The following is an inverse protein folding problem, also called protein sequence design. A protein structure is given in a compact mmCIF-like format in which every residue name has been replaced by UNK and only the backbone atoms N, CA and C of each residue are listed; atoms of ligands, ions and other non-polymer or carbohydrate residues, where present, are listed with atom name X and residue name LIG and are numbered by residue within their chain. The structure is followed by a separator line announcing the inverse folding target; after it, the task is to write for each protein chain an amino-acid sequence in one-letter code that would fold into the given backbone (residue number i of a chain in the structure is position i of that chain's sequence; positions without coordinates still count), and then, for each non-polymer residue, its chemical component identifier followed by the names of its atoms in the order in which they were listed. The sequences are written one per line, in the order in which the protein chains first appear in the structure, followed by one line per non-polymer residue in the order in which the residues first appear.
data_IF_901858072433
#
_entry.id   IF_901858072433
#
_cell.length_a   1.000
_cell.length_b   1.000
_cell.length_c   1.000
_cell.angle_alpha   90.00
_cell.angle_beta   90.00
_cell.angle_gamma   90.00
#
_symmetry.space_group_name_H-M   'P 1'
#
loop_
_entity.id
_entity.type
_entity.pdbx_description
1 polymer ?
#
# COMPACT_ATOMS: atom_id res chain seq x y z
N UNK A 1 35.21 -2.44 2.91
CA UNK A 1 34.13 -2.95 1.85
C UNK A 1 33.12 -3.28 2.73
N UNK A 2 31.70 -2.48 2.60
CA UNK A 2 31.12 -3.35 3.47
C UNK A 2 30.44 -3.90 1.48
N UNK A 3 30.43 -5.46 1.94
CA UNK A 3 29.88 -6.16 0.90
C UNK A 3 28.32 -5.66 0.12
N UNK A 4 28.46 -5.44 -1.09
CA UNK A 4 27.25 -4.84 -1.79
C UNK A 4 26.22 -5.73 -1.22
N UNK A 5 25.19 -5.47 -1.16
CA UNK A 5 23.89 -6.27 -0.59
C UNK A 5 22.74 -6.45 -1.70
N UNK A 6 22.28 -7.35 -1.55
CA UNK A 6 21.26 -7.54 -2.88
C UNK A 6 20.02 -7.35 -2.83
N UNK A 7 18.75 -7.00 -3.22
CA UNK A 7 17.88 -6.90 -2.88
C UNK A 7 16.40 -6.83 -4.40
N UNK A 8 16.22 -7.34 -4.29
CA UNK A 8 14.51 -7.41 -5.26
C UNK A 8 13.27 -6.71 -4.86
N UNK A 9 12.72 -6.30 -6.11
CA UNK A 9 11.40 -5.59 -5.26
C UNK A 9 10.70 -5.68 -6.55
N UNK A 10 9.20 -6.48 -6.50
CA UNK A 10 8.17 -7.70 -7.52
C UNK A 10 6.98 -6.26 -6.65
N UNK A 11 6.82 -5.68 -7.99
CA UNK A 11 5.74 -4.56 -8.13
C UNK A 11 6.28 -3.24 -7.81
N UNK A 12 6.39 -2.34 -9.29
CA UNK A 12 7.14 -0.68 -8.69
C UNK A 12 6.02 0.38 -8.89
N UNK A 13 4.94 -0.07 -8.10
CA UNK A 13 3.74 0.61 -7.99
C UNK A 13 3.88 1.75 -6.72
N UNK A 14 3.48 2.71 -6.62
CA UNK A 14 3.17 3.89 -5.47
C UNK A 14 4.23 3.56 -4.66
N UNK A 15 3.86 2.70 -3.92
CA UNK A 15 5.25 1.81 -2.65
C UNK A 15 6.45 0.97 -2.65
N UNK A 16 6.16 0.43 -3.86
CA UNK A 16 7.24 -0.65 -4.28
C UNK A 16 8.46 0.31 -4.91
N UNK A 17 8.00 1.39 -5.57
CA UNK A 17 9.11 2.47 -6.60
C UNK A 17 9.75 3.37 -5.32
N UNK A 18 9.03 3.75 -4.33
CA UNK A 18 9.96 4.31 -3.25
C UNK A 18 10.86 3.49 -2.46
N UNK A 19 10.51 2.21 -2.53
CA UNK A 19 11.09 1.05 -1.43
C UNK A 19 12.38 0.58 -2.24
N UNK A 20 12.36 0.62 -3.57
CA UNK A 20 13.47 0.13 -4.56
C UNK A 20 14.00 1.62 -4.68
N UNK A 21 14.05 2.63 -5.15
CA UNK A 21 14.92 3.78 -4.93
C UNK A 21 15.68 4.21 -3.32
N UNK A 22 14.44 3.63 -2.30
CA UNK A 22 15.15 3.86 -1.00
C UNK A 22 16.74 2.47 -1.19
N UNK A 23 16.40 1.76 -1.38
CA UNK A 23 17.49 0.32 -1.26
C UNK A 23 18.74 1.06 -2.36
N UNK A 24 18.71 1.88 -3.61
CA UNK A 24 19.40 2.13 -4.22
C UNK A 24 20.05 3.07 -3.66
N UNK A 25 19.50 4.07 -2.85
CA UNK A 25 20.38 5.12 -2.46
C UNK A 25 21.15 4.41 -1.18
N UNK A 26 20.75 3.44 -0.25
CA UNK A 26 21.57 3.00 0.82
C UNK A 26 22.49 1.77 0.31
N UNK A 27 22.54 2.06 -1.27
CA UNK A 27 24.18 1.38 -1.91
C UNK A 27 23.64 -0.16 -1.95
N UNK A 28 21.95 -0.27 -2.07
CA UNK A 28 21.51 -2.10 -2.57
C UNK A 28 22.67 -2.32 -3.91
N UNK A 29 22.61 -3.37 -4.36
CA UNK A 29 21.94 -3.53 -6.10
C UNK A 29 20.46 -4.01 -5.91
N UNK A 30 19.82 -3.30 -6.75
CA UNK A 30 18.21 -3.63 -6.62
C UNK A 30 17.59 -3.81 -7.97
N UNK A 31 17.73 -5.27 -8.37
CA UNK A 31 16.49 -5.91 -9.04
C UNK A 31 14.84 -5.65 -8.89
N UNK A 32 14.44 -4.95 -10.37
CA UNK A 32 12.82 -4.56 -9.88
C UNK A 32 12.57 -5.30 -11.12
N UNK A 33 11.51 -5.93 -10.59
CA UNK A 33 10.46 -6.28 -11.73
C UNK A 33 8.63 -5.70 -11.49
N UNK A 34 8.24 -5.64 -12.64
CA UNK A 34 6.90 -5.14 -12.73
C UNK A 34 6.23 -5.27 -14.06
N UNK A 35 5.02 -5.81 -14.51
CA UNK A 35 4.10 -5.53 -15.89
C UNK A 35 4.55 -4.57 -16.57
N UNK A 36 4.73 -2.99 -16.26
CA UNK A 36 4.59 -1.78 -17.29
C UNK A 36 6.23 -2.10 -17.57
N UNK A 37 6.78 -1.57 -18.83
CA UNK A 37 7.56 -1.66 -19.91
C UNK A 37 8.25 0.15 -19.25
N UNK A 38 7.39 1.05 -19.18
CA UNK A 38 7.77 2.10 -19.12
C UNK A 38 8.07 2.76 -17.70
N UNK A 39 7.58 1.68 -16.38
CA UNK A 39 7.76 1.91 -15.33
C UNK A 39 9.59 1.02 -15.02
N UNK A 40 9.98 -0.24 -15.96
CA UNK A 40 10.88 -0.86 -15.76
C UNK A 40 11.91 0.33 -16.12
N UNK A 41 11.68 1.30 -17.38
CA UNK A 41 12.69 1.61 -18.16
C UNK A 41 13.22 2.69 -17.14
N UNK A 42 12.08 3.37 -16.93
CA UNK A 42 12.46 4.39 -15.47
C UNK A 42 13.34 4.12 -14.38
N UNK A 43 12.89 2.82 -13.71
CA UNK A 43 13.93 2.33 -13.10
C UNK A 43 15.20 1.84 -13.17
N UNK A 44 15.52 1.80 -14.45
CA UNK A 44 16.67 1.74 -15.01
C UNK A 44 17.54 2.53 -15.09
N UNK A 45 16.79 3.76 -15.26
CA UNK A 45 17.75 5.33 -15.64
C UNK A 45 17.73 6.03 -14.24
N UNK A 46 16.91 5.31 -13.37
CA UNK A 46 17.38 5.49 -11.69
C UNK A 46 18.24 4.65 -11.06
N UNK A 47 19.30 4.10 -11.75
CA UNK A 47 20.09 3.27 -11.61
C UNK A 47 20.02 1.54 -11.05
N UNK A 48 18.66 1.24 -11.17
CA UNK A 48 17.85 0.32 -10.70
C UNK A 48 18.51 -1.38 -11.92
N UNK A 49 18.28 -2.58 -11.67
CA UNK A 49 18.23 -3.42 -12.94
C UNK A 49 16.66 -3.92 -13.15
N UNK A 50 16.58 -3.72 -14.33
CA UNK A 50 15.14 -4.17 -14.59
C UNK A 50 15.05 -5.39 -14.73
N UNK A 51 14.17 -6.08 -14.17
CA UNK A 51 13.59 -7.77 -15.18
C UNK A 51 12.12 -7.88 -15.18
N UNK A 52 12.49 -8.93 -16.35
CA UNK A 52 10.83 -9.08 -16.98
C UNK A 52 10.58 -9.75 -16.09
N UNK A 53 10.60 -11.03 -15.52
CA UNK A 53 9.95 -11.54 -14.46
C UNK A 53 10.18 -11.71 -13.14
N UNK A 54 9.62 -11.50 -11.97
CA UNK A 54 10.16 -12.22 -10.78
C UNK A 54 11.19 -13.07 -10.32
N UNK A 55 11.04 -14.31 -11.14
CA UNK A 55 12.65 -14.84 -10.98
C UNK A 55 13.58 -14.77 -11.54
N UNK A 56 13.75 -13.96 -12.59
CA UNK A 56 15.20 -13.06 -12.96
C UNK A 56 15.48 -12.07 -11.66
N UNK A 57 14.32 -11.10 -10.91
CA UNK A 57 14.94 -10.32 -10.32
C UNK A 57 15.41 -10.94 -8.79
N UNK A 58 14.81 -12.34 -8.23
CA UNK A 58 15.15 -13.18 -7.31
C UNK A 58 16.38 -13.67 -7.15
N UNK A 59 17.60 -14.31 -8.29
CA UNK A 59 18.46 -14.85 -8.34
C UNK A 59 19.27 -14.67 -7.61
N UNK A 60 19.55 -13.51 -7.78
CA UNK A 60 20.99 -12.71 -6.49
C UNK A 60 20.24 -12.41 -5.32
N UNK A 61 18.77 -12.23 -5.19
CA UNK A 61 18.44 -11.29 -3.66
C UNK A 61 18.56 -12.06 -2.22
N UNK A 62 19.17 -11.23 -1.29
CA UNK A 62 18.97 -11.74 -0.44
C UNK A 62 17.71 -11.49 0.52
N UNK A 63 17.44 -10.18 0.70
CA UNK A 63 15.76 -9.93 0.84
C UNK A 63 14.82 -9.53 -0.98
N UNK A 64 13.65 -9.81 -0.62
CA UNK A 64 12.85 -9.73 -1.77
C UNK A 64 11.45 -9.04 -1.30
N UNK A 65 11.40 -7.53 -1.32
CA UNK A 65 9.92 -6.85 -0.98
C UNK A 65 8.85 -7.43 -2.34
N UNK A 66 7.86 -7.86 -2.11
CA UNK A 66 6.39 -7.97 -2.39
C UNK A 66 5.93 -6.99 -2.64
N UNK A 67 5.45 -6.01 -3.34
CA UNK A 67 4.28 -4.64 -3.68
C UNK A 67 3.47 -5.43 -4.72
N UNK A 68 2.81 -6.31 -4.14
CA UNK A 68 1.41 -6.38 -5.38
C UNK A 68 0.09 -5.76 -4.83
N UNK A 69 -0.84 -5.48 -5.79
CA UNK A 69 -1.89 -5.32 -5.18
C UNK A 69 -3.20 -6.68 -4.33
N UNK A 70 -3.53 -7.64 -4.45
CA UNK A 70 -3.86 -8.32 -3.47
C UNK A 70 -3.30 -9.90 -3.81
N UNK A 71 -3.87 -10.84 -2.82
CA UNK A 71 -3.21 -11.93 -3.02
C UNK A 71 -3.34 -13.20 -4.11
N UNK A 72 -4.02 -12.82 -4.84
CA UNK A 72 -3.61 -13.86 -6.41
C UNK A 72 -2.89 -13.03 -7.11
N UNK A 73 -2.30 -11.62 -7.36
CA UNK A 73 -0.95 -11.66 -7.43
C UNK A 73 -0.06 -11.58 -6.94
N UNK A 74 -0.03 -11.71 -5.37
CA UNK A 74 1.23 -12.34 -4.77
C UNK A 74 1.38 -14.05 -5.01
N UNK A 75 0.41 -14.70 -4.95
CA UNK A 75 0.57 -15.63 -5.65
C UNK A 75 0.98 -16.54 -6.87
N UNK A 76 0.61 -15.57 -7.95
CA UNK A 76 1.34 -15.55 -8.98
C UNK A 76 2.89 -15.68 -9.43
N UNK A 77 3.19 -13.87 -8.57
CA UNK A 77 4.25 -13.41 -8.87
C UNK A 77 5.86 -14.55 -7.91
N UNK A 78 4.66 -15.14 -6.60
CA UNK A 78 5.46 -15.79 -6.00
C UNK A 78 5.79 -17.41 -6.46
N UNK A 79 4.85 -17.81 -7.19
CA UNK A 79 4.43 -19.68 -7.25
C UNK A 79 4.29 -19.61 -8.31
N UNK A 80 3.33 -19.03 -9.50
CA UNK A 80 3.44 -18.72 -10.88
C UNK A 80 4.52 -18.93 -11.95
N UNK A 81 4.22 -19.83 -13.03
CA UNK A 81 5.20 -19.54 -13.85
C UNK A 81 6.41 -18.15 -13.95
N UNK A 82 7.57 -18.89 -14.26
CA UNK A 82 8.49 -17.08 -14.20
C UNK A 82 8.31 -16.72 -12.39
N UNK A 83 7.81 -17.20 -11.23
CA UNK A 83 7.40 -16.49 -10.46
C UNK A 83 9.01 -16.77 -9.21
N UNK A 84 9.10 -16.14 -8.28
CA UNK A 84 10.51 -15.69 -7.77
C UNK A 84 10.79 -16.60 -6.96
N UNK A 85 9.89 -17.84 -6.29
CA UNK A 85 10.38 -18.98 -6.06
C UNK A 85 10.94 -19.72 -6.63
N UNK A 86 11.04 -19.99 -7.92
CA UNK A 86 11.74 -20.84 -9.01
C UNK A 86 13.31 -20.69 -8.73
N UNK A 87 13.78 -18.84 -8.53
CA UNK A 87 15.42 -19.19 -8.41
C UNK A 87 16.03 -18.22 -7.49
N UNK A 88 14.53 -18.40 -6.47
CA UNK A 88 15.40 -17.84 -4.84
C UNK A 88 16.15 -18.45 -4.38
N UNK A 89 17.14 -18.25 -3.50
CA UNK A 89 18.26 -19.09 -2.49
C UNK A 89 17.71 -19.61 -1.53
N UNK A 90 18.19 -20.97 -0.80
CA UNK A 90 17.44 -20.81 0.39
C UNK A 90 17.94 -20.30 1.46
N UNK A 91 17.51 -19.19 2.66
CA UNK A 91 17.93 -18.48 3.58
C UNK A 91 17.31 -16.87 2.64
N UNK A 92 16.89 -16.32 1.34
CA UNK A 92 16.42 -15.55 0.95
C UNK A 92 15.18 -14.98 1.89
N UNK A 93 14.82 -14.06 2.30
CA UNK A 93 13.77 -13.26 3.19
C UNK A 93 13.09 -12.45 1.89
N UNK A 94 11.96 -13.13 2.45
CA UNK A 94 10.52 -12.33 1.57
C UNK A 94 9.83 -11.45 2.27
N UNK A 95 9.32 -10.06 2.59
CA UNK A 95 9.12 -9.37 2.91
C UNK A 95 7.50 -9.36 1.74
N UNK A 96 6.65 -9.96 2.30
CA UNK A 96 5.03 -9.41 1.81
C UNK A 96 4.46 -8.22 2.64
N UNK A 97 4.63 -7.04 1.68
CA UNK A 97 4.07 -5.72 2.00
C UNK A 97 2.60 -5.72 1.46
N UNK A 98 2.51 -6.34 0.71
CA UNK A 98 0.78 -6.47 0.11
C UNK A 98 -0.22 -6.07 1.11
N UNK A 99 -1.34 -5.80 1.50
CA UNK A 99 -2.13 -5.50 2.26
C UNK A 99 -3.19 -6.67 1.85
N UNK A 100 -3.18 -8.17 2.41
CA UNK A 100 -4.29 -9.15 2.89
C UNK A 100 -4.97 -9.59 3.77
N UNK A 101 -5.70 -10.45 3.63
CA UNK A 101 -6.47 -11.06 4.20
C UNK A 101 -5.14 -11.66 4.99
N UNK A 102 -5.07 -12.14 6.44
CA UNK A 102 -4.36 -12.64 7.22
C UNK A 102 -3.97 -14.05 6.99
N UNK A 103 -5.45 -14.09 7.08
CA UNK A 103 -4.90 -15.73 6.22
C UNK A 103 -4.54 -16.43 5.13
N UNK A 104 -4.83 -15.44 4.31
CA UNK A 104 -3.97 -15.87 2.87
C UNK A 104 -2.27 -15.12 2.95
N UNK A 105 -1.77 -14.16 3.57
CA UNK A 105 -0.82 -14.13 4.53
C UNK A 105 0.00 -15.46 5.10
N UNK A 106 -0.76 -16.05 5.82
CA UNK A 106 -0.16 -17.12 6.35
C UNK A 106 0.20 -18.34 5.48
N UNK A 107 -1.09 -18.37 4.50
CA UNK A 107 -1.13 -19.55 3.92
C UNK A 107 0.14 -19.10 2.88
N UNK A 108 0.71 -18.10 1.98
CA UNK A 108 1.56 -17.82 1.09
C UNK A 108 3.01 -18.36 1.98
N UNK A 109 2.89 -17.40 3.22
CA UNK A 109 3.84 -17.60 4.31
C UNK A 109 4.93 -18.81 4.56
N UNK A 110 3.76 -19.58 5.00
CA UNK A 110 3.97 -21.23 5.00
C UNK A 110 4.49 -22.02 4.21
N UNK A 111 3.60 -21.55 2.65
CA UNK A 111 4.78 -22.40 1.17
C UNK A 111 5.77 -21.74 1.18
N UNK A 112 6.14 -20.87 1.59
CA UNK A 112 7.47 -20.15 1.26
C UNK A 112 8.56 -20.60 2.43
N UNK A 113 8.32 -20.91 3.72
CA UNK A 113 8.73 -21.31 4.85
C UNK A 113 9.29 -22.78 4.18
N UNK A 114 8.14 -23.82 3.73
CA UNK A 114 8.35 -25.05 3.65
C UNK A 114 9.45 -25.14 2.02
N UNK A 115 9.56 -24.00 1.61
CA UNK A 115 10.80 -23.96 0.43
C UNK A 115 11.94 -23.87 1.29
N UNK A 116 12.51 -23.79 2.57
CA UNK A 116 13.49 -23.17 2.68
C UNK A 116 13.77 -21.59 3.13
N UNK A 117 12.52 -20.60 2.77
CA UNK A 117 12.92 -19.64 2.46
C UNK A 117 12.57 -18.82 4.21
N UNK A 118 12.72 -17.60 4.80
CA UNK A 118 12.41 -16.88 5.75
C UNK A 118 11.48 -15.77 4.96
N UNK A 119 10.42 -15.79 5.92
CA UNK A 119 9.26 -14.55 5.96
C UNK A 119 9.06 -14.03 6.92
N UNK A 120 8.80 -12.19 6.60
CA UNK A 120 8.11 -11.16 7.20
C UNK A 120 6.89 -10.71 6.85
N UNK A 121 5.87 -11.07 7.10
CA UNK A 121 4.55 -10.26 7.15
C UNK A 121 5.05 -8.79 7.47
N UNK A 122 4.98 -7.93 6.50
CA UNK A 122 5.57 -6.94 6.57
C UNK A 122 4.54 -5.96 5.42
N UNK A 123 3.45 -5.57 5.79
CA UNK A 123 2.65 -4.62 5.11
C UNK A 123 3.25 -3.66 5.97
N UNK A 124 2.57 -2.31 5.07
CA UNK A 124 3.62 -0.69 5.38
C UNK A 124 2.34 0.34 5.55
N UNK A 125 2.84 1.02 5.89
CA UNK A 125 1.96 2.33 6.13
C UNK A 125 2.97 4.26 5.79
N UNK A 126 2.05 4.56 5.67
CA UNK A 126 2.86 6.29 5.48
C UNK A 126 3.04 6.92 4.19
N UNK A 127 2.20 6.25 3.16
CA UNK A 127 1.84 6.60 1.73
C UNK A 127 3.18 6.82 1.08
N UNK A 128 3.30 7.33 -0.09
CA UNK A 128 3.69 7.46 -1.31
C UNK A 128 5.28 8.36 -0.72
N UNK A 129 4.70 9.63 -0.17
CA UNK A 129 6.10 10.43 0.63
C UNK A 129 7.05 9.89 1.48
N UNK A 130 6.68 9.29 2.46
CA UNK A 130 7.53 8.19 3.18
C UNK A 130 7.97 7.19 2.52
N UNK A 131 7.53 6.63 1.73
CA UNK A 131 8.04 5.11 0.75
C UNK A 131 8.99 6.12 -0.08
N UNK A 132 9.03 7.03 -0.40
CA UNK A 132 10.38 7.40 -1.47
C UNK A 132 11.44 8.33 -0.55
N UNK A 133 11.29 8.76 0.89
CA UNK A 133 11.94 9.13 1.63
C UNK A 133 12.89 7.76 2.70
N UNK A 134 11.98 7.12 2.57
CA UNK A 134 12.49 5.42 3.23
C UNK A 134 12.20 5.66 4.67
N UNK A 135 10.97 6.24 4.78
CA UNK A 135 10.46 6.13 5.99
C UNK A 135 9.48 5.43 6.37
N UNK A 136 9.00 4.36 5.30
CA UNK A 136 7.77 3.79 6.11
C UNK A 136 7.59 3.18 6.96
N UNK A 137 6.07 3.15 7.56
CA UNK A 137 6.30 2.00 8.86
C UNK A 137 5.58 0.95 8.50
N UNK A 138 6.66 -0.11 8.95
CA UNK A 138 6.67 -1.47 8.24
C UNK A 138 5.63 -1.87 9.95
N UNK A 139 4.34 -2.46 9.49
CA UNK A 139 3.97 -3.57 10.73
C UNK A 139 4.26 -4.87 10.57
N UNK A 140 5.54 -5.38 11.18
CA UNK A 140 6.01 -6.84 10.49
C UNK A 140 5.34 -7.73 11.66
N UNK A 141 5.23 -9.06 10.86
CA UNK A 141 5.49 -10.06 12.32
C UNK A 141 6.26 -11.73 11.50
N UNK A 142 6.93 -12.09 12.00
CA UNK A 142 7.53 -13.44 11.53
C UNK A 142 8.92 -13.81 12.29
N UNK A 143 9.81 -14.44 12.24
CA UNK A 143 10.42 -15.29 13.27
C UNK A 143 11.54 -14.16 13.33
N UNK A 144 12.52 -14.15 14.42
CA UNK A 144 13.50 -13.13 14.73
C UNK A 144 14.45 -13.07 13.96
N UNK A 145 14.52 -14.55 13.33
CA UNK A 145 15.68 -15.17 11.83
C UNK A 145 15.54 -14.27 11.13
N UNK A 146 14.47 -14.11 10.71
CA UNK A 146 13.56 -13.46 9.30
C UNK A 146 14.04 -11.95 9.42
N UNK A 147 13.50 -11.21 10.38
CA UNK A 147 14.19 -9.67 11.11
C UNK A 147 15.64 -9.34 10.73
N UNK A 148 16.39 -11.00 11.46
CA UNK A 148 17.53 -10.16 11.47
C UNK A 148 18.22 -10.38 10.05
N UNK A 149 17.93 -11.22 9.28
CA UNK A 149 17.81 -11.48 7.81
C UNK A 149 17.84 -9.82 7.18
N UNK A 150 16.40 -9.52 7.06
CA UNK A 150 16.14 -8.65 6.76
C UNK A 150 16.18 -6.98 6.79
N UNK A 151 17.13 -7.02 8.11
CA UNK A 151 17.61 -5.80 8.76
C UNK A 151 17.88 -4.73 7.94
N UNK A 152 19.30 -5.08 7.69
CA UNK A 152 20.11 -3.95 6.98
C UNK A 152 18.90 -3.46 5.71
N UNK A 153 18.16 -4.16 4.82
CA UNK A 153 17.16 -3.90 3.93
C UNK A 153 15.70 -2.87 4.46
N UNK A 154 15.18 -3.56 5.77
CA UNK A 154 14.11 -2.66 6.06
C UNK A 154 14.88 -1.45 6.85
N UNK A 155 16.13 -1.52 7.41
CA UNK A 155 16.53 -0.05 7.92
C UNK A 155 16.82 0.98 6.41
N UNK A 156 16.71 0.69 4.99
CA UNK A 156 16.78 1.12 4.43
C UNK A 156 15.41 2.33 4.30
N UNK A 157 14.32 0.94 3.84
CA UNK A 157 13.13 1.75 3.63
C UNK A 157 12.04 1.85 4.33
N UNK A 158 12.56 1.86 5.95
CA UNK A 158 11.67 1.92 7.08
C UNK A 158 12.05 2.80 7.91
N UNK A 159 11.32 4.02 8.18
CA UNK A 159 11.82 4.99 9.73
C UNK A 159 11.19 4.13 11.02
N UNK A 160 10.72 3.21 11.13
CA UNK A 160 9.93 2.46 11.81
C UNK A 160 9.51 1.33 11.40
N UNK A 161 9.97 0.10 12.19
CA UNK A 161 9.76 -1.26 12.53
C UNK A 161 8.92 -2.01 13.96
N UNK A 162 7.71 -2.10 13.64
CA UNK A 162 7.24 -2.94 14.76
C UNK A 162 7.16 -4.35 14.15
N UNK A 163 7.50 -5.30 15.68
CA UNK A 163 7.63 -6.76 15.19
C UNK A 163 6.24 -7.16 16.27
N UNK A 164 5.41 -8.24 15.76
CA UNK A 164 4.51 -8.10 16.24
C UNK A 164 3.93 -9.02 16.60
N UNK A 165 5.10 -10.00 16.31
CA UNK A 165 5.12 -11.76 17.01
C UNK A 165 5.75 -12.22 16.04
N UNK A 166 6.23 -13.91 16.59
CA UNK A 166 7.36 -14.78 16.29
C UNK A 166 6.83 -15.25 14.55
N UNK A 167 5.62 -14.94 14.16
CA UNK A 167 4.58 -15.57 12.79
C UNK A 167 4.51 -14.40 12.18
N UNK A 168 4.38 -15.02 10.95
CA UNK A 168 3.41 -14.09 9.71
C UNK A 168 2.02 -14.37 10.15
N UNK A 169 1.65 -12.97 9.90
CA UNK A 169 0.05 -13.19 9.99
C UNK A 169 -0.47 -11.85 11.01
N UNK A 170 -0.04 -11.32 11.87
CA UNK A 170 -0.19 -10.53 13.09
C UNK A 170 0.30 -9.02 12.16
N UNK A 171 1.21 -8.85 11.49
CA UNK A 171 1.21 -7.40 10.92
C UNK A 171 0.21 -7.02 10.12
N UNK A 172 -0.12 -8.57 9.17
CA UNK A 172 -1.52 -8.42 8.19
C UNK A 172 -3.16 -8.47 9.05
N UNK A 173 -3.05 -8.31 10.19
CA UNK A 173 -4.21 -8.16 11.05
C UNK A 173 -4.24 -6.28 11.73
N UNK A 174 -2.74 -6.28 12.17
CA UNK A 174 -2.89 -4.76 12.97
C UNK A 174 -3.08 -3.84 11.21
N UNK A 175 -2.42 -4.09 10.03
CA UNK A 175 -2.84 -3.72 8.82
C UNK A 175 -3.82 -3.12 8.70
N UNK A 176 -4.68 -4.50 8.64
CA UNK A 176 -6.19 -4.79 8.20
C UNK A 176 -6.91 -3.38 9.12
N UNK A 177 -7.09 -3.56 10.27
CA UNK A 177 -7.54 -2.71 11.81
C UNK A 177 -7.13 -1.03 11.28
N UNK A 178 -5.34 -0.76 10.89
CA UNK A 178 -5.49 0.28 9.83
C UNK A 178 -5.93 0.93 8.82
N UNK A 179 -6.13 -0.15 8.03
CA UNK A 179 -7.06 0.20 6.90
C UNK A 179 -8.50 0.34 7.10
N UNK A 180 -9.22 -0.31 8.08
CA UNK A 180 -10.19 0.21 8.85
C UNK A 180 -10.57 2.32 8.66
N UNK A 181 -9.37 1.91 10.08
CA UNK A 181 -9.07 3.57 10.10
C UNK A 181 -9.08 4.56 8.86
N UNK A 182 -8.35 4.05 8.42
CA UNK A 182 -7.73 4.74 7.05
C UNK A 182 -8.66 4.90 5.84
N UNK A 183 -9.79 3.86 5.78
CA UNK A 183 -10.92 3.81 4.86
C UNK A 183 -12.09 5.15 5.12
N UNK A 184 -12.13 4.85 6.67
CA UNK A 184 -13.43 5.51 7.33
C UNK A 184 -13.06 7.19 7.10
N UNK A 185 -11.73 7.07 7.48
CA UNK A 185 -11.02 8.71 7.84
C UNK A 185 -11.27 9.42 6.00
N UNK A 186 -11.15 8.82 5.05
CA UNK A 186 -11.19 9.01 3.66
C UNK A 186 -12.48 9.58 3.25
N UNK A 187 -13.26 8.67 3.47
CA UNK A 187 -15.11 8.76 3.62
C UNK A 187 -15.94 9.98 4.61
N UNK A 188 -15.39 10.00 5.37
CA UNK A 188 -15.82 11.51 6.20
C UNK A 188 -15.22 12.71 6.00
N UNK A 189 -13.58 12.54 5.48
CA UNK A 189 -13.29 13.67 4.43
C UNK A 189 -13.67 14.12 3.79
N UNK A 190 -14.14 13.04 3.22
CA UNK A 190 -14.40 13.12 1.69
C UNK A 190 -16.41 14.28 1.83
N UNK A 191 -17.01 13.23 3.01
CA UNK A 191 -18.06 13.96 3.15
C UNK A 191 -18.30 15.67 3.83
N UNK A 192 -17.21 15.60 4.56
CA UNK A 192 -16.89 16.98 5.09
C UNK A 192 -16.27 18.37 4.36
N UNK A 193 -15.96 17.83 2.99
CA UNK A 193 -15.13 18.41 2.54
C UNK A 193 -16.46 18.99 1.25
N UNK A 194 -17.33 18.24 1.20
CA UNK A 194 -18.77 17.91 0.33
C UNK A 194 -19.47 18.93 1.15
N UNK A 195 -19.90 19.01 2.09
CA UNK A 195 -20.60 19.49 2.85
C UNK A 195 -20.24 20.94 3.12
N UNK A 196 -19.09 21.36 3.32
CA UNK A 196 -18.34 22.53 2.86
C UNK A 196 -18.53 23.43 2.05
N UNK A 197 -18.18 22.76 1.22
CA UNK A 197 -18.81 23.23 -0.42
C UNK A 197 -20.16 23.53 -0.35
N UNK A 198 -21.14 22.93 0.25
CA UNK A 198 -22.72 23.23 -0.35
C UNK A 198 -22.87 24.23 1.20
N UNK A 199 -22.76 24.60 1.64
CA UNK A 199 -22.70 25.63 3.21
C UNK A 199 -21.73 27.03 1.83
N UNK A 200 -20.82 26.86 1.39
CA UNK A 200 -20.36 28.36 1.08
C UNK A 200 -19.16 28.43 1.34
N UNK A 201 -18.80 27.56 2.34
CA UNK A 201 -17.15 27.87 3.16
C UNK A 201 -15.99 27.75 1.91
N UNK A 202 -15.41 28.38 1.89
CA UNK A 202 -13.81 28.12 1.02
C UNK A 202 -13.15 27.17 1.52
N UNK A 203 -13.05 25.93 0.79
CA UNK A 203 -12.30 24.92 0.95
C UNK A 203 -10.94 24.28 1.47
N UNK A 204 -9.90 25.56 0.89
CA UNK A 204 -8.68 25.77 1.33
C UNK A 204 -8.71 26.43 2.76
N UNK A 205 -9.50 27.14 3.21
CA UNK A 205 -9.57 27.94 4.59
C UNK A 205 -10.09 27.08 5.69
N UNK A 206 -10.74 26.33 4.76
CA UNK A 206 -11.11 25.07 5.89
C UNK A 206 -10.45 23.73 5.99
N UNK A 207 -9.66 23.50 4.97
CA UNK A 207 -8.49 22.70 4.92
C UNK A 207 -7.42 23.13 5.91
N UNK A 208 -6.75 24.66 5.96
CA UNK A 208 -5.85 24.92 7.25
C UNK A 208 -6.40 24.45 8.56
N UNK A 209 -7.93 25.24 8.89
CA UNK A 209 -8.29 25.03 9.77
C UNK A 209 -8.51 23.63 10.25
N UNK A 210 -8.68 23.06 9.65
CA UNK A 210 -8.95 21.24 10.78
C UNK A 210 -8.29 20.75 10.35
N UNK A 211 -6.86 21.00 10.10
CA UNK A 211 -5.76 19.90 9.55
C UNK A 211 -4.98 20.33 10.79
N UNK A 212 -5.09 21.20 11.71
CA UNK A 212 -4.29 21.67 12.99
C UNK A 212 -5.20 21.14 14.33
N UNK A 213 -6.72 21.20 13.78
CA UNK A 213 -7.59 21.16 15.06
C UNK A 213 -8.19 19.15 15.40
N UNK A 214 -8.58 19.04 16.31
CA UNK A 214 -9.05 17.79 17.28
C UNK A 214 -9.88 16.93 15.95
N UNK A 215 -10.25 17.24 15.09
CA UNK A 215 -10.79 16.77 14.06
C UNK A 215 -10.52 16.24 13.21
N UNK A 216 -8.83 16.44 12.99
CA UNK A 216 -7.99 15.83 11.97
C UNK A 216 -7.58 14.10 11.94
N UNK A 217 -7.00 14.00 11.19
CA UNK A 217 -6.76 12.89 10.50
C UNK A 217 -5.38 12.77 9.83
N UNK A 218 -4.28 12.23 9.71
CA UNK A 218 -3.50 11.63 8.56
C UNK A 218 -4.41 11.90 7.33
N UNK A 219 -5.41 11.05 7.51
CA UNK A 219 -6.06 10.86 5.69
C UNK A 219 -6.65 12.37 5.52
N UNK A 220 -7.41 12.90 6.38
CA UNK A 220 -7.88 14.24 6.17
C UNK A 220 -6.62 15.27 5.33
N UNK A 221 -5.62 15.33 6.43
CA UNK A 221 -4.17 16.50 5.97
C UNK A 221 -3.70 16.04 4.48
N UNK A 222 -3.63 14.71 4.37
CA UNK A 222 -3.35 14.09 2.81
C UNK A 222 -4.30 14.25 1.62
N UNK A 223 -5.71 13.66 1.80
CA UNK A 223 -6.53 13.74 0.78
C UNK A 223 -7.31 15.24 0.83
N UNK A 224 -7.43 15.72 2.18
CA UNK A 224 -8.39 17.04 1.85
C UNK A 224 -7.92 17.89 1.31
N UNK A 225 -6.28 17.76 1.23
CA UNK A 225 -5.37 18.36 0.03
C UNK A 225 -5.84 18.23 -1.08
N UNK A 226 -5.30 16.99 -1.65
CA UNK A 226 -6.03 16.42 -3.31
C UNK A 226 -7.32 17.47 -3.24
N UNK A 227 -7.95 17.05 -2.60
CA UNK A 227 -9.77 17.73 -3.11
C UNK A 227 -9.61 19.36 -2.88
N UNK A 228 -8.78 19.76 -2.38
CA UNK A 228 -8.43 21.33 -2.25
C UNK A 228 -8.10 22.08 -3.30
N UNK A 229 -6.74 20.93 -4.35
CA UNK A 229 -6.40 21.29 -5.39
C UNK A 229 -7.11 20.61 -6.12
N UNK A 230 -7.73 19.99 -6.39
CA UNK A 230 -8.73 19.58 -7.84
C UNK A 230 -7.52 18.22 -7.96
N UNK A 231 -6.12 17.86 -7.37
CA UNK A 231 -5.79 16.36 -8.08
C UNK A 231 -5.99 15.84 -7.54
N UNK A 232 -6.65 14.45 -8.61
CA UNK A 232 -7.39 13.17 -8.09
C UNK A 232 -6.40 12.48 -8.98
N UNK A 233 -4.97 12.62 -9.26
CA UNK A 233 -3.79 12.00 -9.37
C UNK A 233 -3.44 10.41 -8.71
N UNK A 234 -3.33 9.27 -8.96
CA UNK A 234 -3.93 8.21 -8.05
C UNK A 234 -2.33 8.14 -7.04
N UNK A 235 -2.28 8.36 -6.41
CA UNK A 235 -0.87 7.91 -5.14
C UNK A 235 -1.87 6.36 -4.44
N UNK A 236 -2.49 6.74 -4.47
CA UNK A 236 -3.55 5.55 -3.90
C UNK A 236 -5.06 5.46 -4.45
N UNK A 237 -5.77 4.22 -5.38
CA UNK A 237 -6.93 4.04 -6.17
C UNK A 237 -7.99 3.87 -5.09
N UNK A 238 -9.45 4.72 -5.68
CA UNK A 238 -10.28 4.07 -4.93
C UNK A 238 -10.60 2.52 -4.92
N UNK A 239 -10.29 1.54 -5.80
CA UNK A 239 -10.38 0.67 -6.15
C UNK A 239 -9.29 -0.20 -5.11
N UNK A 240 -8.55 0.15 -4.41
CA UNK A 240 -7.83 0.03 -3.54
C UNK A 240 -8.44 -0.02 -2.11
N UNK A 241 -9.16 0.89 -1.87
CA UNK A 241 -10.01 1.05 -0.99
C UNK A 241 -11.08 0.18 -1.06
N UNK A 242 -11.56 -0.21 -2.23
CA UNK A 242 -12.87 -1.24 -2.24
C UNK A 242 -12.15 -2.70 -1.79
N UNK A 243 -10.89 -3.22 -2.28
CA UNK A 243 -10.41 -4.03 -1.92
C UNK A 243 -10.13 -4.41 -0.73
N UNK A 244 -9.13 -3.09 0.52
CA UNK A 244 -8.91 -3.06 1.49
C UNK A 244 -10.43 -3.23 2.66
N UNK A 245 -11.55 -2.35 2.59
CA UNK A 245 -12.26 -2.45 2.93
C UNK A 245 -13.42 -3.38 2.85
N UNK A 246 -13.22 -4.27 2.04
CA UNK A 246 -13.63 -5.47 1.64
C UNK A 246 -13.39 -6.48 2.33
N UNK A 247 -11.50 -6.56 2.59
CA UNK A 247 -11.17 -7.51 3.93
C UNK A 247 -11.34 -7.13 5.19
N UNK A 248 -11.46 -6.39 5.21
CA UNK A 248 -12.16 -5.97 6.89
C UNK A 248 -13.59 -6.37 6.99
N UNK A 249 -14.74 -5.92 6.07
CA UNK A 249 -15.58 -6.19 6.10
C UNK A 249 -16.21 -7.50 6.32
N UNK A 250 -15.21 -8.43 5.96
CA UNK A 250 -15.10 -10.17 5.49
C UNK A 250 -14.44 -10.73 6.60
N UNK A 251 -13.36 -10.20 7.27
CA UNK A 251 -12.79 -10.87 8.54
C UNK A 251 -13.71 -10.05 9.89
N UNK A 252 -14.08 -8.70 9.73
CA UNK A 252 -15.27 -8.65 11.04
C UNK A 252 -16.41 -9.54 10.98
N UNK A 253 -17.15 -9.63 9.74
CA UNK A 253 -18.17 -11.42 9.93
C UNK A 253 -17.41 -12.06 10.32
N UNK A 254 -16.59 -12.56 9.79
CA UNK A 254 -16.15 -13.98 10.56
C UNK A 254 -15.64 -14.00 11.72
N UNK A 255 -15.06 -13.03 12.60
CA UNK A 255 -14.69 -12.62 13.53
C UNK A 255 -16.20 -12.13 14.58
N UNK A 256 -17.09 -12.03 14.02
CA UNK A 256 -18.51 -11.34 14.56
C UNK A 256 -18.07 -10.17 15.34
N UNK A 257 -17.15 -9.45 14.81
CA UNK A 257 -17.15 -7.83 15.10
C UNK A 257 -17.99 -7.20 14.27
N UNK A 258 -18.49 -5.87 14.84
CA UNK A 258 -19.39 -4.94 14.49
C UNK A 258 -18.29 -3.59 13.89
N UNK A 259 -18.69 -3.80 12.49
CA UNK A 259 -17.19 -2.57 11.86
C UNK A 259 -18.52 -1.44 10.75
N UNK A 260 -19.68 -1.12 11.85
CA UNK A 260 -20.76 -0.41 11.07
C UNK A 260 -20.37 0.86 10.21
N UNK A 261 -18.89 1.62 10.46
CA UNK A 261 -18.41 2.73 9.89
C UNK A 261 -17.59 2.12 8.39
N UNK A 262 -16.88 1.11 9.10
CA UNK A 262 -16.47 0.53 7.65
C UNK A 262 -17.22 -0.19 6.70
N UNK A 263 -18.24 -0.58 6.67
CA UNK A 263 -19.13 -1.51 5.60
C UNK A 263 -19.74 0.02 4.89
N UNK A 264 -20.18 1.01 5.55
CA UNK A 264 -21.00 2.54 4.85
C UNK A 264 -19.78 3.27 4.37
N UNK A 265 -18.08 3.13 4.57
CA UNK A 265 -17.53 3.74 3.84
C UNK A 265 -17.21 2.78 2.49
N UNK A 266 -17.11 1.09 2.77
CA UNK A 266 -17.54 0.20 1.68
C UNK A 266 -18.25 0.41 0.56
N UNK A 267 -19.63 0.84 1.07
CA UNK A 267 -20.32 1.11 0.19
C UNK A 267 -20.12 2.84 -0.59
N UNK A 268 -19.44 3.57 0.27
CA UNK A 268 -18.89 4.96 -0.78
C UNK A 268 -18.07 4.09 -1.80
N UNK A 269 -16.92 3.92 -1.51
CA UNK A 269 -16.10 3.14 -2.53
C UNK A 269 -16.65 2.72 -3.65
N UNK A 270 -17.48 1.70 -3.00
CA UNK A 270 -17.84 0.34 -4.26
C UNK A 270 -18.82 1.57 -5.45
N UNK A 271 -19.74 2.48 -4.53
CA UNK A 271 -19.84 3.79 -5.59
C UNK A 271 -19.54 4.62 -6.38
N UNK A 272 -18.44 4.71 -6.03
CA UNK A 272 -17.49 5.99 -6.80
C UNK A 272 -16.61 4.95 -7.52
N UNK A 273 -16.64 3.46 -7.41
CA UNK A 273 -15.76 2.43 -8.43
C UNK A 273 -16.71 2.26 -9.85
N UNK A 274 -18.13 2.34 -9.26
CA UNK A 274 -19.33 1.93 -9.96
C UNK A 274 -19.49 3.24 -10.79
N UNK A 275 -19.08 4.52 -10.39
CA UNK A 275 -18.97 5.39 -11.70
C UNK A 275 -17.81 6.07 -11.81
N UNK A 276 -16.96 4.68 -12.65
CA UNK A 276 -16.13 5.08 -13.19
C UNK A 276 -14.37 5.84 -12.89
N UNK A 277 -14.84 6.24 -10.65
CA UNK A 277 -13.21 6.51 -10.85
C UNK A 277 -12.55 5.69 -9.98
N UNK A 278 -12.63 4.23 -10.33
CA UNK A 278 -12.05 3.25 -9.87
C UNK A 278 -10.31 2.98 -9.57
N UNK A 279 -10.08 3.94 -10.58
CA UNK A 279 -8.51 4.22 -11.23
C UNK A 279 -7.95 5.33 -10.24
N UNK A 280 -8.88 6.18 -10.47
CA UNK A 280 -8.53 7.82 -9.55
C UNK A 280 -7.69 7.36 -8.34
N UNK A 281 -7.37 8.75 -7.69
CA UNK A 281 -7.05 8.55 -6.48
C UNK A 281 -8.44 8.96 -5.22
N UNK A 282 -8.43 8.02 -4.12
CA UNK A 282 -9.27 7.41 -2.96
C UNK A 282 -9.71 8.83 -2.51
N UNK A 283 -9.13 9.84 -2.74
CA UNK A 283 -10.13 10.72 -2.67
C UNK A 283 -10.96 11.44 -3.58
N UNK A 284 -11.56 10.89 -5.07
CA UNK A 284 -12.15 11.05 -5.90
C UNK A 284 -13.59 10.37 -4.84
N UNK A 285 -13.82 9.48 -4.08
CA UNK A 285 -15.16 9.08 -3.40
C UNK A 285 -15.66 10.56 -3.13
N UNK A 286 -15.02 11.74 -2.98
CA UNK A 286 -15.69 12.81 -2.74
C UNK A 286 -16.59 13.19 -4.11
N UNK A 287 -16.34 13.21 -5.35
CA UNK A 287 -16.52 13.61 -6.57
C UNK A 287 -18.36 13.06 -6.52
N UNK A 288 -18.83 11.39 -6.20
CA UNK A 288 -19.69 10.85 -5.63
C UNK A 288 -20.91 11.40 -4.80
N UNK A 289 -20.04 11.98 -3.25
CA UNK A 289 -20.81 12.66 -2.96
C UNK A 289 -21.51 14.34 -3.49
N UNK A 290 -20.31 15.12 -3.83
CA UNK A 290 -20.64 15.69 -4.31
C UNK A 290 -21.48 16.23 -5.58
N UNK A 291 -21.49 15.58 -6.77
CA UNK A 291 -22.97 14.65 -7.40
C UNK A 291 -24.05 15.00 -7.10
N UNK A 292 -24.35 13.92 -5.59
CA UNK A 292 -25.61 13.95 -4.92
C UNK A 292 -25.77 14.78 -4.19
N UNK A 293 -24.82 15.53 -4.10
CA UNK A 293 -25.46 17.33 -3.11
C UNK A 293 -25.66 18.30 -4.22
N UNK A 294 -25.49 17.83 -4.83
CA UNK A 294 -25.29 19.10 -6.28
C UNK A 294 -24.32 20.29 -5.95
N UNK A 295 -23.35 19.79 -5.67
CA UNK A 295 -22.04 20.77 -5.32
C UNK A 295 -20.80 20.53 -6.60
N UNK A 296 -20.02 21.38 -7.03
CA UNK A 296 -18.55 20.87 -7.41
C UNK A 296 -17.92 21.19 -6.71
N UNK A 297 -16.83 20.32 -6.89
CA UNK A 297 -15.36 20.63 -6.03
C UNK A 297 -14.66 20.59 -7.15
N UNK A 298 -13.37 21.61 -6.51
CA UNK A 298 -12.31 21.88 -7.81
C UNK A 298 -11.93 20.44 -8.35
N UNK A 299 -11.37 20.59 -9.79
CA UNK A 299 -11.06 19.29 -10.68
C UNK A 299 -12.21 18.11 -10.92
N UNK A 300 -13.22 18.60 -10.87
CA UNK A 300 -15.03 18.23 -11.19
C UNK A 300 -15.18 18.93 -12.67
N UNK A 301 -14.88 17.88 -13.59
CA UNK A 301 -15.62 17.90 -14.32
C UNK A 301 -17.49 18.30 -14.48
N UNK A 302 -18.01 19.36 -15.03
CA UNK A 302 -19.61 19.45 -15.11
C UNK A 302 -20.17 19.10 -16.22
N UNK A 303 -20.87 17.85 -16.13
CA UNK A 303 -21.21 17.45 -17.17
C UNK A 303 -22.68 18.63 -17.46
N UNK A 304 -22.32 19.36 -18.05
CA UNK A 304 -23.76 20.02 -18.84
C UNK A 304 -24.95 19.54 -19.47
#
# INVERSE_FOLDING_TARGET
MQDVQTAAVIGLGSMGWGAALSLLRAGFTVYGCDLRSDVLQRFSDAGGKSCETPSEATAEAAAVFVFVVNSSQAEQVLFGPGGALETARAGTVFLLCATMAPSATIAIADRLEAAGMLVVDAPVSGGHAKALSGEMVVMGSGSPEAFARAKPALDAVAGNVFRLGDRPGTGSQVKMINQLLAGVHIAVTAEAMTFAAKTGIDLKTLYEVLRVSAGSSWMFENRGEHIVSGDYTPRSAVDIFVKDLGIVASEADRAGAATPLASTALLLFRQASEAGLGKEDDAAVAKVLAEKSGVVLPGMTVIR
#
